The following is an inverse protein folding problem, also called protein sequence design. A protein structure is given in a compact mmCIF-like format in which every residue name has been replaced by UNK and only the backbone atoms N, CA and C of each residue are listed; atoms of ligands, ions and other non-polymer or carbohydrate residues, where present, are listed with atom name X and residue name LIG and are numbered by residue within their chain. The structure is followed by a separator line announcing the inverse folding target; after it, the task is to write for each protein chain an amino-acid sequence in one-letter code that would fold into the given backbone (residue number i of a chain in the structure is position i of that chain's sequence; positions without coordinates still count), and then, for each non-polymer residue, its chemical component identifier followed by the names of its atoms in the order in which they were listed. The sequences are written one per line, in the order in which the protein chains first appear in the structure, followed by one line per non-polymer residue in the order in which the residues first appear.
data_IF_581358161252
#
_entry.id   IF_581358161252
#
_cell.length_a   1.000
_cell.length_b   1.000
_cell.length_c   1.000
_cell.angle_alpha   90.00
_cell.angle_beta   90.00
_cell.angle_gamma   90.00
#
_symmetry.space_group_name_H-M   'P 1'
#
loop_
_entity.id
_entity.type
_entity.pdbx_description
1 polymer ?
#
# COMPACT_ATOMS: atom_id res chain seq x y z
N UNK A 1 30.88 -16.39 -18.53
CA UNK A 1 29.61 -16.68 -18.53
C UNK A 1 28.76 -17.74 -17.26
N UNK A 2 29.41 -18.38 -16.91
CA UNK A 2 28.96 -18.86 -15.65
C UNK A 2 28.41 -17.94 -14.18
N UNK A 3 29.47 -17.39 -14.15
CA UNK A 3 29.48 -16.48 -13.15
C UNK A 3 28.79 -15.05 -12.65
N UNK A 4 28.08 -14.97 -14.09
CA UNK A 4 27.00 -13.79 -14.10
C UNK A 4 25.54 -14.94 -14.04
N UNK A 5 25.24 -15.89 -14.14
CA UNK A 5 23.99 -16.43 -13.79
C UNK A 5 24.00 -16.36 -12.11
N UNK A 6 25.14 -17.26 -11.88
CA UNK A 6 25.36 -17.29 -10.26
C UNK A 6 25.15 -16.01 -9.76
N UNK A 7 25.75 -14.80 -9.81
CA UNK A 7 25.56 -13.36 -9.50
C UNK A 7 23.51 -13.08 -9.76
N UNK A 8 23.47 -13.05 -10.79
CA UNK A 8 22.07 -12.40 -11.13
C UNK A 8 20.86 -13.32 -10.25
N UNK A 9 21.08 -14.76 -9.44
CA UNK A 9 20.09 -15.40 -9.23
C UNK A 9 20.40 -14.88 -7.56
N UNK A 10 21.41 -14.28 -7.31
CA UNK A 10 21.67 -14.12 -5.91
C UNK A 10 21.43 -12.96 -5.51
N UNK A 11 21.24 -11.89 -6.59
CA UNK A 11 20.66 -10.66 -6.95
C UNK A 11 19.28 -10.61 -6.74
N UNK A 12 18.45 -12.10 -7.32
CA UNK A 12 17.16 -12.05 -7.52
C UNK A 12 16.87 -12.56 -6.26
N UNK A 13 17.22 -13.58 -5.08
CA UNK A 13 17.28 -14.29 -4.01
C UNK A 13 17.26 -12.59 -2.86
N UNK A 14 17.74 -11.72 -3.31
CA UNK A 14 17.96 -10.86 -2.42
C UNK A 14 17.07 -10.11 -2.30
N UNK A 15 16.64 -10.03 -3.75
CA UNK A 15 15.06 -8.96 -4.35
C UNK A 15 13.63 -9.44 -3.61
N UNK A 16 14.29 -11.08 -3.61
CA UNK A 16 13.17 -11.42 -3.04
C UNK A 16 12.78 -11.49 -1.91
N UNK A 17 13.39 -11.59 -0.93
CA UNK A 17 13.69 -11.33 0.75
C UNK A 17 13.12 -9.67 0.92
N UNK A 18 13.78 -9.00 0.32
CA UNK A 18 13.45 -7.00 0.92
C UNK A 18 12.00 -7.24 0.13
N UNK A 19 11.56 -7.90 -0.96
CA UNK A 19 9.61 -7.60 -1.22
C UNK A 19 9.08 -8.43 -0.11
N UNK A 20 9.64 -9.34 0.63
CA UNK A 20 8.80 -10.19 2.01
C UNK A 20 8.85 -8.93 2.67
N UNK A 21 9.86 -8.45 3.43
CA UNK A 21 10.23 -8.05 4.22
C UNK A 21 9.43 -6.52 3.93
N UNK A 22 9.26 -6.20 3.09
CA UNK A 22 8.16 -4.90 2.47
C UNK A 22 7.07 -5.46 2.49
N UNK A 23 6.69 -6.18 2.08
CA UNK A 23 4.78 -7.05 2.25
C UNK A 23 4.73 -7.17 3.77
N UNK A 24 5.35 -7.66 4.77
CA UNK A 24 5.37 -7.80 6.36
C UNK A 24 5.45 -6.70 6.91
N UNK A 25 5.75 -5.44 6.18
CA UNK A 25 5.83 -4.29 6.83
C UNK A 25 4.29 -3.61 6.72
N UNK A 26 4.00 -3.69 5.61
CA UNK A 26 2.74 -2.99 4.61
C UNK A 26 1.21 -3.54 5.32
N UNK A 27 1.68 -5.35 6.10
CA UNK A 27 0.86 -6.03 6.60
C UNK A 27 0.55 -5.40 7.83
N UNK A 28 1.66 -5.73 8.39
CA UNK A 28 1.82 -4.27 10.10
C UNK A 28 1.09 -3.65 10.02
N UNK A 29 1.11 -2.53 9.30
CA UNK A 29 0.75 -0.87 9.27
C UNK A 29 -0.76 -1.09 8.71
N UNK A 30 -1.45 -1.92 7.94
CA UNK A 30 -2.75 -2.30 7.99
C UNK A 30 -3.03 -2.99 9.24
N UNK A 31 -2.64 -3.93 10.36
CA UNK A 31 -3.09 -3.88 11.07
C UNK A 31 -3.17 -2.74 12.44
N UNK A 32 -2.14 -1.87 12.21
CA UNK A 32 -2.36 -1.07 13.25
C UNK A 32 -3.48 -0.11 12.79
N UNK A 33 -3.31 0.62 11.53
CA UNK A 33 -4.25 1.49 11.39
C UNK A 33 -5.98 1.28 11.26
N UNK A 34 -6.26 -0.20 10.99
CA UNK A 34 -7.33 -1.37 11.31
C UNK A 34 -7.64 -0.92 12.74
N UNK A 35 -6.65 -1.56 13.44
CA UNK A 35 -6.97 -1.35 15.27
C UNK A 35 -7.07 0.84 15.18
N UNK A 36 -6.61 1.83 14.97
CA UNK A 36 -6.96 2.98 15.00
C UNK A 36 -8.64 3.45 14.74
N UNK A 37 -8.51 2.83 13.44
CA UNK A 37 -10.08 2.87 12.52
C UNK A 37 -11.38 2.21 13.85
N UNK A 38 -10.82 1.36 14.36
CA UNK A 38 -12.19 0.66 15.15
C UNK A 38 -12.30 1.58 16.24
N UNK A 39 -11.50 2.44 16.88
CA UNK A 39 -11.17 2.73 18.16
C UNK A 39 -11.70 4.34 18.12
N UNK A 40 -12.06 4.66 16.50
CA UNK A 40 -12.69 6.31 16.37
C UNK A 40 -14.06 6.12 16.52
N UNK A 41 -14.81 7.38 16.54
CA UNK A 41 -16.08 8.12 16.07
C UNK A 41 -16.15 7.62 15.14
N UNK A 42 -17.35 7.46 14.83
CA UNK A 42 -18.23 7.11 13.35
C UNK A 42 -18.34 8.77 12.65
N UNK A 43 -18.22 9.59 13.21
CA UNK A 43 -18.35 10.99 12.86
C UNK A 43 -16.77 11.46 12.33
N UNK A 44 -16.00 11.05 13.16
CA UNK A 44 -14.46 11.31 12.70
C UNK A 44 -13.73 10.09 11.56
N UNK A 45 -14.32 9.17 11.13
CA UNK A 45 -13.95 8.18 10.72
C UNK A 45 -14.44 8.61 9.06
N UNK A 46 -15.46 8.76 9.22
CA UNK A 46 -16.07 9.46 7.90
C UNK A 46 -15.59 10.66 7.55
N UNK A 47 -15.22 11.63 8.30
CA UNK A 47 -14.67 12.61 8.03
C UNK A 47 -12.87 12.48 7.27
N UNK A 48 -12.16 11.46 8.20
CA UNK A 48 -10.97 10.93 7.83
C UNK A 48 -11.38 10.55 6.68
N UNK A 49 -12.27 9.63 5.75
CA UNK A 49 -12.86 8.56 4.79
C UNK A 49 -12.75 9.83 3.55
N UNK A 50 -13.87 10.95 3.61
CA UNK A 50 -13.51 11.96 2.96
C UNK A 50 -12.25 13.04 2.37
N UNK A 51 -11.60 12.95 3.98
CA UNK A 51 -10.08 14.15 3.69
C UNK A 51 -9.22 13.24 2.75
N UNK A 52 -9.11 11.86 3.16
CA UNK A 52 -8.37 10.64 2.10
C UNK A 52 -8.74 10.57 0.92
N UNK A 53 -10.17 10.41 0.28
CA UNK A 53 -10.84 10.38 -0.93
C UNK A 53 -10.26 11.60 -1.45
N UNK A 54 -10.14 12.91 -0.91
CA UNK A 54 -10.07 14.37 -1.54
C UNK A 54 -8.30 14.45 -1.91
N UNK A 55 -7.71 14.13 -0.61
CA UNK A 55 -6.49 14.17 -1.33
C UNK A 55 -5.96 13.20 -2.28
N UNK A 56 -6.27 12.02 -2.21
CA UNK A 56 -6.33 10.81 -3.27
C UNK A 56 -6.62 11.60 -4.66
N UNK A 57 -7.45 12.81 -4.93
CA UNK A 57 -8.29 13.13 -5.91
C UNK A 57 -7.29 14.15 -6.37
N UNK A 58 -7.01 14.79 -5.51
CA UNK A 58 -5.79 16.24 -5.52
C UNK A 58 -4.64 15.52 -6.02
N UNK A 59 -4.17 14.19 -5.45
CA UNK A 59 -2.57 13.78 -5.57
C UNK A 59 -2.37 13.36 -7.23
N UNK A 60 -3.91 13.35 -8.20
CA UNK A 60 -3.53 12.79 -9.66
C UNK A 60 -2.46 13.12 -10.02
N UNK A 61 -1.65 11.56 -10.65
CA UNK A 61 -0.74 11.72 -11.48
C UNK A 61 -0.55 12.62 -12.32
N UNK A 62 0.81 13.53 -12.21
CA UNK A 62 1.10 14.48 -13.24
C UNK A 62 1.34 12.83 -14.28
N UNK A 63 1.22 13.36 -15.75
CA UNK A 63 1.20 13.27 -16.90
C UNK A 63 2.44 11.66 -17.04
N UNK A 64 3.30 11.54 -15.98
CA UNK A 64 4.21 10.49 -15.82
C UNK A 64 4.29 9.48 -15.12
N UNK A 65 3.11 9.03 -14.22
CA UNK A 65 2.76 7.84 -13.68
C UNK A 65 2.13 6.75 -14.30
N UNK A 66 2.52 5.64 -14.29
CA UNK A 66 1.59 4.51 -15.00
C UNK A 66 0.18 4.53 -14.33
N UNK A 67 -1.06 4.90 -14.80
CA UNK A 67 -2.45 5.15 -14.40
C UNK A 67 -2.47 4.14 -13.82
N UNK A 68 -2.02 2.66 -13.97
CA UNK A 68 -2.51 1.68 -13.01
C UNK A 68 -1.72 0.96 -12.04
N UNK A 69 -0.62 1.88 -11.84
CA UNK A 69 -0.36 1.51 -10.37
C UNK A 69 -0.75 2.94 -9.21
N UNK A 70 -1.22 3.92 -9.86
CA UNK A 70 -1.98 4.43 -9.15
C UNK A 70 -3.71 4.32 -8.76
N UNK A 71 -4.46 3.78 -9.66
CA UNK A 71 -5.35 2.92 -9.68
C UNK A 71 -5.50 2.25 -8.52
N UNK A 72 -4.59 1.10 -8.53
CA UNK A 72 -4.43 0.02 -7.82
C UNK A 72 -4.24 0.51 -6.59
N UNK A 73 -3.43 1.39 -6.15
CA UNK A 73 -3.48 2.27 -4.71
C UNK A 73 -4.50 2.53 -4.47
N UNK A 74 -5.26 3.39 -5.40
CA UNK A 74 -6.85 3.80 -4.66
C UNK A 74 -7.35 3.03 -4.51
N UNK A 75 -7.66 1.62 -4.98
CA UNK A 75 -8.06 0.65 -5.12
C UNK A 75 -8.37 -0.14 -3.44
N UNK A 76 -6.92 -0.32 -3.03
CA UNK A 76 -6.27 -0.52 -2.04
C UNK A 76 -6.38 0.40 -0.66
N UNK A 77 -6.38 1.85 -1.12
CA UNK A 77 -6.91 2.32 0.00
C UNK A 77 -8.16 2.79 0.27
N UNK A 78 -9.62 2.88 -0.72
CA UNK A 78 -10.58 2.23 -0.88
C UNK A 78 -11.10 0.87 0.20
N UNK A 79 -10.49 0.38 -0.19
CA UNK A 79 -10.60 -1.54 0.43
C UNK A 79 -10.51 -1.19 2.19
N UNK A 80 -8.95 -0.85 2.09
CA UNK A 80 -8.61 -0.78 3.81
C UNK A 80 -9.89 0.52 4.39
N UNK A 81 -10.23 1.21 3.95
CA UNK A 81 -11.46 2.45 4.57
C UNK A 81 -12.64 1.86 5.24
N UNK A 82 -12.94 1.06 3.63
CA UNK A 82 -14.87 0.56 4.11
C UNK A 82 -14.57 -0.90 4.68
N UNK A 83 -13.30 -1.19 4.40
CA UNK A 83 -13.92 -2.95 5.44
C UNK A 83 -12.42 -2.85 5.97
N UNK A 84 -12.02 -2.34 7.31
CA UNK A 84 -10.71 -2.78 7.77
C UNK A 84 -10.77 -4.11 8.53
N UNK A 85 -10.27 -5.11 8.16
CA UNK A 85 -9.89 -6.79 8.28
C UNK A 85 -10.48 -6.96 9.45
N UNK A 86 -11.36 -7.99 10.02
CA UNK A 86 -11.98 -8.29 10.92
C UNK A 86 -10.77 -8.97 12.19
#
# INVERSE_FOLDING_TARGET
MKNLIAELLVKLAQKEEESKELTAQVEALEVVVTALLRHMAQDVQQALFNDIEQAINEASPGPLVDDRDTLLLQQYIKKLLRHPRS
#
